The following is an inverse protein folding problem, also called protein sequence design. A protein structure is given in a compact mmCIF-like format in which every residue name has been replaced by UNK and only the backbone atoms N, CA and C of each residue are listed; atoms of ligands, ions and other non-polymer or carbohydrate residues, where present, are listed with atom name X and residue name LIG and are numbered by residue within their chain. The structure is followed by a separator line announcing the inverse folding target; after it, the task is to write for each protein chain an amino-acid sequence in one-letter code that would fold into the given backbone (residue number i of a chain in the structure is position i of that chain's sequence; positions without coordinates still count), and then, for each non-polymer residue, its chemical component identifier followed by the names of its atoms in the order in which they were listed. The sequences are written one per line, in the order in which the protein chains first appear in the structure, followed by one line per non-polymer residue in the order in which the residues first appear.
data_IF_794290848210
#
_entry.id   IF_794290848210
#
_cell.length_a   1.000
_cell.length_b   1.000
_cell.length_c   1.000
_cell.angle_alpha   90.00
_cell.angle_beta   90.00
_cell.angle_gamma   90.00
#
_symmetry.space_group_name_H-M   'P 1'
#
loop_
_entity.id
_entity.type
_entity.pdbx_description
1 polymer ?
#
# COMPACT_ATOMS: atom_id res chain seq x y z
N UNK A 1 -1.47 14.30 -56.13
CA UNK A 1 -0.24 14.10 -57.10
C UNK A 1 0.42 14.94 -56.21
N UNK A 2 2.26 14.90 -56.40
CA UNK A 2 3.43 15.12 -56.05
C UNK A 2 4.01 16.09 -56.39
N UNK A 3 4.17 17.43 -55.90
CA UNK A 3 4.23 18.55 -56.97
C UNK A 3 5.23 19.62 -56.30
N UNK A 4 5.54 20.21 -57.44
CA UNK A 4 6.90 20.84 -56.76
C UNK A 4 7.22 22.02 -58.05
N UNK A 5 8.01 23.23 -57.41
CA UNK A 5 8.25 23.88 -58.17
C UNK A 5 9.79 24.56 -58.42
N UNK A 6 10.00 25.19 -59.29
CA UNK A 6 11.34 25.69 -59.44
C UNK A 6 11.86 26.50 -58.58
N UNK A 7 13.65 26.62 -58.37
CA UNK A 7 13.79 27.56 -57.75
C UNK A 7 14.45 28.55 -58.05
N UNK A 8 14.87 28.47 -59.99
CA UNK A 8 15.75 28.98 -60.44
C UNK A 8 14.75 29.27 -61.72
N UNK A 9 14.77 30.59 -62.33
CA UNK A 9 13.70 30.89 -63.63
C UNK A 9 14.82 30.33 -64.87
N UNK A 10 14.77 29.69 -65.81
CA UNK A 10 15.46 29.33 -67.03
C UNK A 10 14.38 29.56 -67.57
N UNK A 11 15.14 29.25 -69.17
CA UNK A 11 15.04 29.35 -70.73
C UNK A 11 15.40 28.54 -71.48
N UNK A 12 14.64 27.85 -72.04
CA UNK A 12 14.80 26.47 -72.86
C UNK A 12 14.72 27.02 -74.51
N UNK A 13 15.87 26.90 -74.83
CA UNK A 13 15.84 27.36 -76.59
C UNK A 13 15.14 26.39 -77.23
N UNK A 14 15.06 26.96 -78.25
CA UNK A 14 14.40 26.75 -79.29
C UNK A 14 14.84 25.34 -79.94
N UNK A 15 14.71 23.87 -80.27
CA UNK A 15 15.75 23.17 -81.34
C UNK A 15 15.32 21.65 -80.61
N UNK A 16 15.56 20.83 -81.64
CA UNK A 16 15.38 19.53 -81.46
C UNK A 16 17.12 19.21 -80.22
N UNK A 17 16.36 18.51 -79.35
CA UNK A 17 17.45 18.38 -78.69
C UNK A 17 18.00 19.27 -77.34
N UNK A 18 17.18 19.96 -77.55
CA UNK A 18 17.71 21.58 -76.52
C UNK A 18 17.53 21.01 -74.91
N UNK A 19 18.40 21.01 -74.27
CA UNK A 19 17.91 20.59 -72.57
C UNK A 19 18.40 21.72 -71.59
N UNK A 20 17.67 21.93 -70.75
CA UNK A 20 17.90 23.15 -69.46
C UNK A 20 17.70 21.89 -68.22
N UNK A 21 18.74 22.12 -67.07
CA UNK A 21 18.47 21.29 -66.14
C UNK A 21 18.60 22.67 -65.45
N UNK A 22 17.61 22.21 -64.11
CA UNK A 22 17.10 22.97 -63.17
C UNK A 22 16.55 22.70 -61.76
N UNK A 23 17.02 23.58 -60.49
CA UNK A 23 16.44 22.80 -59.15
C UNK A 23 15.46 22.95 -58.78
N UNK A 24 14.67 22.64 -58.20
CA UNK A 24 13.44 21.95 -57.63
C UNK A 24 13.01 22.14 -56.81
N UNK A 25 12.40 22.23 -55.98
CA UNK A 25 11.80 22.39 -54.58
C UNK A 25 10.48 21.47 -54.26
N UNK A 26 10.13 20.68 -53.61
CA UNK A 26 8.69 19.75 -53.00
C UNK A 26 7.67 21.30 -52.77
N UNK A 27 6.44 21.69 -53.42
CA UNK A 27 5.49 22.09 -53.13
C UNK A 27 5.26 21.89 -51.41
N UNK A 28 4.52 23.29 -50.61
CA UNK A 28 4.04 23.04 -49.12
C UNK A 28 3.44 21.87 -49.24
N UNK A 29 2.30 21.32 -49.81
CA UNK A 29 1.15 20.09 -49.85
C UNK A 29 2.09 18.45 -50.26
N UNK A 30 2.99 18.63 -50.49
CA UNK A 30 4.18 18.05 -51.42
C UNK A 30 5.36 17.74 -50.27
N UNK A 31 5.71 18.18 -49.36
CA UNK A 31 6.41 18.65 -48.43
C UNK A 31 6.64 17.41 -47.32
N UNK A 32 8.01 17.10 -46.45
CA UNK A 32 8.15 15.65 -46.23
C UNK A 32 8.49 14.40 -46.82
N UNK A 33 8.27 13.26 -46.14
CA UNK A 33 8.90 11.90 -46.56
C UNK A 33 8.16 11.60 -48.16
N UNK A 34 7.04 12.10 -48.68
CA UNK A 34 5.96 12.32 -49.55
C UNK A 34 6.35 12.71 -50.74
N UNK A 35 7.44 14.05 -50.55
CA UNK A 35 8.02 14.49 -51.67
C UNK A 35 9.20 13.91 -52.12
N UNK A 36 10.13 13.20 -51.45
CA UNK A 36 10.82 11.78 -52.32
C UNK A 36 10.49 11.51 -52.88
N UNK A 37 10.55 11.23 -54.35
CA UNK A 37 10.08 10.71 -55.31
C UNK A 37 11.85 10.13 -56.33
N UNK A 38 11.42 8.74 -57.11
CA UNK A 38 12.70 8.26 -57.29
C UNK A 38 12.87 9.17 -58.96
N UNK A 39 13.93 8.40 -59.46
CA UNK A 39 14.78 9.06 -60.54
C UNK A 39 13.49 8.75 -61.22
N UNK A 40 13.16 9.57 -62.77
CA UNK A 40 12.07 9.24 -63.90
C UNK A 40 10.59 9.44 -63.41
N UNK A 41 10.15 10.45 -62.17
CA UNK A 41 8.64 9.75 -61.81
C UNK A 41 8.14 11.23 -62.03
N UNK A 42 8.89 12.23 -62.15
CA UNK A 42 8.81 13.87 -62.31
C UNK A 42 8.21 13.63 -64.08
N UNK A 43 7.23 13.85 -64.67
CA UNK A 43 7.15 13.49 -65.98
C UNK A 43 5.90 14.78 -66.88
N UNK A 44 5.91 15.82 -65.80
CA UNK A 44 4.71 16.67 -66.47
C UNK A 44 5.35 17.88 -65.51
N UNK A 45 4.93 19.18 -66.35
CA UNK A 45 4.97 20.64 -66.11
C UNK A 45 3.55 20.93 -65.86
N UNK A 46 2.98 22.35 -64.70
CA UNK A 46 1.92 22.75 -64.99
C UNK A 46 1.92 24.28 -65.49
N UNK A 47 1.78 24.13 -66.84
CA UNK A 47 2.16 25.77 -67.76
C UNK A 47 1.43 25.15 -69.27
N UNK A 48 0.66 26.16 -69.71
CA UNK A 48 0.35 26.42 -71.15
C UNK A 48 1.27 26.12 -72.33
N UNK A 49 2.25 25.87 -71.89
CA UNK A 49 3.39 24.79 -73.28
C UNK A 49 3.88 23.47 -73.00
N UNK A 50 3.11 22.82 -72.01
CA UNK A 50 3.75 21.72 -71.05
C UNK A 50 3.61 20.48 -72.47
N UNK A 51 2.94 20.99 -73.42
CA UNK A 51 2.70 19.47 -74.65
C UNK A 51 3.77 20.05 -75.27
N UNK A 52 5.00 20.90 -75.65
CA UNK A 52 5.71 21.27 -76.09
C UNK A 52 7.00 20.70 -75.58
N UNK A 53 7.43 20.59 -74.48
CA UNK A 53 8.57 19.81 -74.07
C UNK A 53 8.58 18.09 -73.16
N UNK A 54 9.50 17.97 -72.91
CA UNK A 54 9.45 16.46 -72.03
C UNK A 54 10.47 17.11 -70.74
N UNK A 55 9.52 16.83 -69.59
CA UNK A 55 10.50 16.79 -68.34
C UNK A 55 10.58 15.01 -67.75
N UNK A 56 11.81 15.64 -67.18
CA UNK A 56 12.30 13.76 -66.19
C UNK A 56 13.19 14.46 -65.15
N UNK A 57 13.00 14.15 -64.13
CA UNK A 57 14.14 13.80 -62.70
C UNK A 57 15.18 13.02 -63.12
N UNK A 58 16.14 13.15 -63.49
CA UNK A 58 17.37 12.94 -64.05
C UNK A 58 18.01 11.63 -62.36
N UNK A 59 17.75 12.54 -61.19
CA UNK A 59 18.38 12.22 -59.91
C UNK A 59 16.86 12.09 -58.80
N UNK A 60 16.75 10.97 -57.93
CA UNK A 60 15.81 10.68 -57.49
C UNK A 60 15.85 12.54 -56.19
N UNK A 61 15.00 12.79 -56.42
CA UNK A 61 14.40 13.51 -55.13
C UNK A 61 14.53 13.34 -53.51
N UNK A 62 15.24 14.06 -52.67
CA UNK A 62 15.45 13.58 -51.02
C UNK A 62 15.30 14.37 -49.87
N UNK A 63 15.76 14.89 -48.66
CA UNK A 63 15.91 14.98 -47.88
C UNK A 63 14.35 15.31 -47.43
N UNK A 64 13.31 15.40 -47.65
CA UNK A 64 11.66 15.22 -47.00
C UNK A 64 11.54 14.55 -45.54
N UNK A 65 11.32 14.63 -45.02
CA UNK A 65 11.26 14.22 -43.47
C UNK A 65 10.06 14.57 -42.92
N UNK A 66 9.55 13.55 -42.14
CA UNK A 66 7.91 14.05 -41.46
C UNK A 66 8.94 13.65 -39.78
N UNK A 67 8.18 14.34 -39.23
CA UNK A 67 8.12 14.94 -37.91
C UNK A 67 7.13 14.47 -37.14
N UNK A 68 7.30 13.02 -35.65
CA UNK A 68 6.20 12.95 -35.17
C UNK A 68 6.63 13.32 -33.93
N UNK A 69 5.87 14.75 -33.38
CA UNK A 69 6.18 15.24 -32.26
C UNK A 69 4.93 14.55 -30.93
N UNK A 70 5.42 14.34 -29.81
CA UNK A 70 4.78 13.52 -29.07
C UNK A 70 3.88 15.05 -28.38
N UNK A 71 2.32 14.77 -27.99
CA UNK A 71 1.88 15.87 -27.31
C UNK A 71 1.28 15.29 -26.14
N UNK A 72 0.82 16.24 -25.30
CA UNK A 72 0.29 16.09 -23.80
C UNK A 72 -1.06 15.80 -24.20
N UNK A 73 -1.75 14.74 -23.85
CA UNK A 73 -2.91 13.82 -23.80
C UNK A 73 -3.69 14.60 -22.24
N UNK A 74 -5.01 14.52 -22.32
CA UNK A 74 -6.00 14.65 -21.09
C UNK A 74 -5.52 13.62 -20.05
N UNK A 75 -5.69 12.02 -20.98
CA UNK A 75 -5.22 10.77 -20.28
C UNK A 75 -3.71 10.52 -19.56
N UNK A 76 -2.83 11.68 -19.89
CA UNK A 76 -1.09 11.96 -19.79
C UNK A 76 -1.46 12.32 -18.21
N UNK A 77 -2.08 14.08 -18.32
CA UNK A 77 -2.40 14.21 -17.02
C UNK A 77 -3.59 13.76 -16.03
N UNK A 78 -4.64 13.13 -16.11
CA UNK A 78 -4.75 11.97 -15.47
C UNK A 78 -4.29 10.78 -14.63
N UNK A 79 -3.47 10.36 -15.89
CA UNK A 79 -2.25 9.28 -14.83
C UNK A 79 -1.50 9.81 -13.85
N UNK A 80 -0.57 10.64 -14.68
CA UNK A 80 0.40 11.42 -13.68
C UNK A 80 -0.49 11.94 -12.11
N UNK A 81 -1.50 12.81 -12.17
CA UNK A 81 -2.61 13.16 -11.20
C UNK A 81 -2.82 11.86 -10.08
N UNK A 82 -3.20 10.44 -10.72
CA UNK A 82 -3.33 9.50 -9.80
C UNK A 82 -2.12 8.77 -9.06
N UNK A 83 -0.85 8.77 -10.57
CA UNK A 83 0.25 8.26 -9.57
C UNK A 83 1.47 9.46 -8.66
N UNK A 84 0.39 11.08 -8.73
CA UNK A 84 1.43 11.41 -7.90
C UNK A 84 0.26 11.58 -6.59
N UNK A 85 -0.68 11.06 -6.32
CA UNK A 85 -1.97 10.94 -5.18
C UNK A 85 -1.34 9.75 -4.69
N UNK A 86 -1.21 8.71 -5.38
CA UNK A 86 -0.47 7.71 -4.59
C UNK A 86 0.57 7.50 -4.05
N UNK A 87 1.64 8.43 -4.56
CA UNK A 87 2.66 8.19 -4.63
C UNK A 87 2.69 9.09 -2.83
N UNK A 88 1.72 10.08 -2.68
CA UNK A 88 1.88 11.34 -1.61
C UNK A 88 0.69 10.11 -0.72
N UNK A 89 -0.08 9.51 -0.69
CA UNK A 89 -0.58 8.58 0.64
C UNK A 89 0.16 7.60 1.15
N UNK A 90 1.43 6.91 0.37
CA UNK A 90 1.96 5.98 0.84
C UNK A 90 3.38 6.44 1.37
N UNK A 91 3.44 7.59 1.10
CA UNK A 91 4.46 8.82 1.77
C UNK A 91 3.86 8.90 3.30
N UNK A 92 2.95 9.37 3.10
CA UNK A 92 2.12 9.87 4.28
C UNK A 92 1.32 9.01 5.23
N UNK A 93 1.60 7.93 4.59
CA UNK A 93 1.27 6.26 5.94
C UNK A 93 2.69 6.52 6.65
N UNK A 94 3.71 6.52 5.76
CA UNK A 94 5.16 5.82 6.20
C UNK A 94 5.56 7.34 7.47
N UNK A 95 5.41 8.68 6.89
CA UNK A 95 5.28 9.81 7.90
C UNK A 95 4.66 9.62 9.44
N UNK A 96 3.38 9.29 9.05
CA UNK A 96 2.28 9.04 9.96
C UNK A 96 2.92 7.65 11.36
N UNK A 97 3.21 6.48 10.22
CA UNK A 97 3.79 5.66 11.18
C UNK A 97 4.81 5.98 12.38
N UNK A 98 5.58 6.82 11.88
CA UNK A 98 6.99 7.52 12.22
C UNK A 98 6.79 8.13 13.92
N UNK A 99 5.14 8.96 13.88
CA UNK A 99 4.77 9.92 15.24
C UNK A 99 3.97 8.63 15.92
N UNK A 100 3.51 7.43 15.36
CA UNK A 100 2.54 6.93 16.17
C UNK A 100 3.34 6.70 17.62
N UNK A 101 2.70 7.26 18.76
CA UNK A 101 2.71 6.46 20.24
C UNK A 101 2.36 5.12 20.00
N UNK A 102 2.99 4.55 21.22
CA UNK A 102 3.29 3.03 21.80
C UNK A 102 2.09 2.26 21.82
N UNK A 103 0.63 2.78 22.04
CA UNK A 103 -0.87 2.83 22.25
C UNK A 103 -1.57 3.35 21.29
N UNK A 104 -1.14 3.51 19.91
CA UNK A 104 -1.67 4.21 19.40
C UNK A 104 -1.52 3.55 17.64
N UNK A 105 -3.13 3.24 16.98
CA UNK A 105 -2.90 2.29 15.79
C UNK A 105 -4.18 3.71 14.60
N UNK A 106 -3.56 3.59 13.46
CA UNK A 106 -3.59 4.71 12.70
C UNK A 106 -4.70 3.24 11.87
N UNK A 107 -5.85 4.34 11.11
CA UNK A 107 -6.89 3.59 11.02
C UNK A 107 -6.70 3.78 9.07
N UNK A 108 -6.53 3.06 8.34
CA UNK A 108 -5.31 3.12 7.06
C UNK A 108 -6.82 3.41 5.99
N UNK A 109 -7.95 2.99 6.38
CA UNK A 109 -9.07 3.17 5.79
C UNK A 109 -9.46 4.88 5.67
N UNK A 110 -9.07 5.40 6.55
CA UNK A 110 -9.36 6.86 6.82
C UNK A 110 -8.57 7.56 6.27
N UNK A 111 -7.29 7.24 5.45
CA UNK A 111 -6.41 8.33 4.89
C UNK A 111 -6.67 8.85 3.67
N UNK A 112 -6.68 9.66 4.09
CA UNK A 112 -7.35 10.75 2.86
C UNK A 112 -6.67 11.70 2.78
N UNK A 113 -6.59 12.20 1.19
CA UNK A 113 -6.62 13.97 0.93
C UNK A 113 -7.55 14.74 1.01
N UNK A 114 -7.25 16.20 1.24
CA UNK A 114 -8.35 16.82 2.27
C UNK A 114 -8.91 17.31 0.70
N UNK A 115 -10.09 17.90 0.54
CA UNK A 115 -10.55 18.87 -0.53
C UNK A 115 -9.90 20.30 -0.73
N UNK A 116 -9.13 20.71 0.46
CA UNK A 116 -7.90 21.78 0.14
C UNK A 116 -7.14 21.52 -0.73
N UNK A 117 -6.46 20.22 -0.57
CA UNK A 117 -5.53 19.82 -1.78
C UNK A 117 -5.79 20.04 -3.69
N UNK A 118 -7.44 20.31 -3.44
CA UNK A 118 -7.70 20.26 -4.87
C UNK A 118 -7.50 21.63 -5.46
N UNK A 119 -6.72 22.86 -4.56
CA UNK A 119 -6.52 24.17 -4.87
C UNK A 119 -5.66 24.15 -6.19
N UNK A 120 -6.07 25.52 -7.36
CA UNK A 120 -5.62 25.26 -8.75
C UNK A 120 -3.84 25.88 -8.38
N UNK A 121 -3.86 26.76 -7.14
CA UNK A 121 -2.43 27.07 -6.58
C UNK A 121 -1.48 25.76 -6.46
N UNK A 122 -1.58 24.63 -5.68
CA UNK A 122 -1.31 23.63 -5.29
C UNK A 122 -1.08 22.90 -6.40
N UNK A 123 -1.65 22.61 -7.52
CA UNK A 123 -1.18 22.15 -8.86
C UNK A 123 -1.16 22.89 -9.72
N UNK A 124 0.09 22.57 -10.51
CA UNK A 124 0.94 22.67 -11.57
C UNK A 124 1.60 21.77 -12.53
N UNK A 125 0.83 21.82 -13.61
CA UNK A 125 1.55 21.09 -14.56
C UNK A 125 2.63 21.72 -15.11
N UNK A 126 3.89 21.40 -15.65
CA UNK A 126 4.74 22.21 -16.84
C UNK A 126 4.41 22.51 -18.42
N UNK A 127 3.51 21.11 -18.61
CA UNK A 127 2.62 21.61 -19.77
C UNK A 127 1.58 21.06 -20.22
N UNK A 128 0.62 21.89 -21.31
CA UNK A 128 -0.82 22.12 -20.65
C UNK A 128 -1.15 20.52 -22.05
N UNK A 129 -2.73 20.65 -21.75
CA UNK A 129 -3.11 19.33 -23.03
C UNK A 129 -2.96 19.89 -24.44
N UNK A 130 -2.71 19.28 -25.55
CA UNK A 130 -2.03 19.66 -26.78
C UNK A 130 -0.82 20.36 -26.88
N UNK A 131 -0.41 20.68 -26.19
CA UNK A 131 1.23 21.06 -25.95
C UNK A 131 2.44 20.12 -26.22
N UNK A 132 3.47 20.27 -27.44
CA UNK A 132 4.14 19.65 -27.27
C UNK A 132 4.83 19.43 -26.37
N UNK A 133 5.28 17.97 -26.11
CA UNK A 133 6.45 17.92 -24.68
C UNK A 133 6.79 16.62 -24.40
N UNK A 134 8.10 16.36 -24.03
CA UNK A 134 8.42 14.43 -24.40
C UNK A 134 8.18 14.25 -22.94
N UNK A 135 8.10 15.25 -21.92
CA UNK A 135 7.68 14.42 -20.44
C UNK A 135 7.04 15.69 -19.74
N UNK A 136 6.28 15.34 -19.07
CA UNK A 136 5.56 15.95 -18.52
C UNK A 136 5.64 15.87 -16.57
N UNK A 137 5.77 17.03 -16.18
CA UNK A 137 5.88 17.21 -14.90
C UNK A 137 4.52 17.45 -13.83
N UNK A 138 4.36 16.79 -12.51
CA UNK A 138 3.52 17.69 -11.87
C UNK A 138 4.03 18.08 -10.38
N UNK A 139 3.68 19.06 -10.46
CA UNK A 139 4.08 20.08 -8.44
C UNK A 139 2.78 19.85 -7.84
N UNK A 140 2.57 18.81 -6.67
CA UNK A 140 1.44 18.69 -6.25
C UNK A 140 1.37 19.28 -4.45
N UNK A 141 1.26 20.39 -3.58
CA UNK A 141 0.72 20.32 -2.81
C UNK A 141 -0.36 19.45 -1.96
N UNK A 142 -0.58 18.61 -1.09
CA UNK A 142 -1.74 18.14 -0.68
C UNK A 142 -1.29 17.89 1.37
N UNK A 143 -2.40 18.28 1.93
CA UNK A 143 -2.93 18.04 3.39
C UNK A 143 -3.67 16.47 2.75
N UNK A 144 -2.35 15.81 3.95
CA UNK A 144 -3.27 14.19 4.03
C UNK A 144 -3.73 14.19 5.55
N UNK A 145 -5.43 13.75 5.73
CA UNK A 145 -5.84 13.25 7.02
C UNK A 145 -5.96 11.43 7.27
N UNK A 146 -6.04 11.54 8.88
CA UNK A 146 -6.23 10.29 8.99
C UNK A 146 -6.49 9.95 9.98
N UNK A 147 -7.22 8.94 11.10
CA UNK A 147 -7.80 8.83 12.18
C UNK A 147 -6.86 8.11 12.85
N UNK A 148 -6.13 8.68 14.03
CA UNK A 148 -5.47 7.74 15.10
C UNK A 148 -6.53 7.33 16.04
N UNK A 149 -6.45 6.30 17.25
CA UNK A 149 -7.30 5.38 17.91
C UNK A 149 -5.94 5.36 18.97
N UNK A 150 -6.07 5.62 20.18
CA UNK A 150 -5.68 5.20 21.23
C UNK A 150 -6.09 4.17 21.64
N UNK A 151 -5.31 3.01 21.68
CA UNK A 151 -6.41 1.59 21.87
C UNK A 151 -6.58 1.09 23.51
N UNK A 152 -5.53 2.22 24.57
CA UNK A 152 -5.98 1.77 25.90
C UNK A 152 -6.93 1.74 26.83
N UNK A 153 -8.37 2.36 25.91
CA UNK A 153 -9.29 2.36 26.43
C UNK A 153 -10.07 1.37 25.73
N UNK A 154 -10.00 1.06 25.13
CA UNK A 154 -10.10 -0.53 24.26
C UNK A 154 -9.61 -2.03 24.66
N UNK A 155 -8.65 -1.74 25.39
CA UNK A 155 -7.61 -2.79 26.01
C UNK A 155 -8.57 -2.72 27.47
N UNK A 156 -8.81 -2.24 27.81
CA UNK A 156 -9.29 -2.05 29.28
C UNK A 156 -10.66 -2.70 28.85
N UNK A 157 -11.50 -2.01 27.95
CA UNK A 157 -13.00 -2.67 27.59
C UNK A 157 -12.56 -4.47 27.73
N UNK A 158 -11.64 -5.04 26.86
CA UNK A 158 -11.32 -6.39 26.67
C UNK A 158 -10.72 -7.02 27.65
N UNK A 159 -9.99 -6.34 28.72
CA UNK A 159 -9.52 -6.96 30.06
C UNK A 159 -10.64 -6.90 30.85
N UNK A 160 -11.92 -6.06 30.89
CA UNK A 160 -12.88 -6.04 31.92
C UNK A 160 -14.08 -7.44 31.49
N UNK A 161 -14.25 -8.01 30.05
CA UNK A 161 -14.74 -8.49 29.58
C UNK A 161 -14.08 -9.99 29.61
N UNK A 162 -12.57 -10.48 29.21
CA UNK A 162 -11.80 -11.23 29.77
C UNK A 162 -11.91 -11.57 31.05
N UNK A 163 -11.70 -10.86 32.06
CA UNK A 163 -12.32 -11.38 33.37
C UNK A 163 -13.49 -11.95 34.07
N UNK A 164 -14.83 -11.77 32.89
CA UNK A 164 -16.34 -12.62 33.46
C UNK A 164 -16.29 -13.58 32.62
N UNK A 165 -14.93 -14.08 32.01
CA UNK A 165 -14.89 -15.48 30.95
C UNK A 165 -14.39 -16.19 32.36
N UNK A 166 -13.45 -15.68 32.89
CA UNK A 166 -12.25 -16.08 34.01
C UNK A 166 -13.66 -17.94 34.84
N UNK A 167 -13.23 -18.70 34.91
CA UNK A 167 -13.85 -20.06 35.67
C UNK A 167 -13.62 -19.51 37.39
N UNK A 168 -14.18 -20.12 37.71
CA UNK A 168 -14.13 -19.63 39.76
C UNK A 168 -12.37 -20.75 39.77
N UNK A 169 -11.96 -20.35 40.45
CA UNK A 169 -10.67 -20.74 41.03
C UNK A 169 -9.28 -20.54 40.26
N UNK A 170 -9.77 -19.69 39.04
CA UNK A 170 -8.24 -19.34 38.18
C UNK A 170 -8.04 -18.05 37.95
N UNK A 171 -7.16 -17.80 37.48
CA UNK A 171 -6.54 -16.23 37.51
C UNK A 171 -5.76 -15.98 35.92
N UNK A 172 -6.34 -14.84 35.28
CA UNK A 172 -5.07 -14.48 34.33
C UNK A 172 -3.47 -14.32 34.86
N UNK A 173 -2.81 -14.79 33.79
CA UNK A 173 -1.62 -14.99 33.67
C UNK A 173 -1.25 -13.50 33.36
N UNK A 174 -0.25 -12.96 34.44
CA UNK A 174 -0.04 -11.18 33.81
C UNK A 174 0.78 -11.25 32.57
N UNK A 175 0.76 -10.57 32.04
CA UNK A 175 1.85 -10.51 30.53
C UNK A 175 1.42 -11.28 29.52
N UNK A 176 0.45 -12.42 29.89
CA UNK A 176 0.02 -13.16 28.95
C UNK A 176 -0.98 -12.73 28.05
N UNK A 177 -1.54 -11.90 28.02
CA UNK A 177 -2.95 -11.11 27.11
C UNK A 177 -2.23 -10.37 25.90
N UNK A 178 -2.99 -10.76 24.91
CA UNK A 178 -2.20 -10.56 23.69
C UNK A 178 -3.79 -9.74 23.23
N UNK A 179 -3.35 -8.25 22.36
CA UNK A 179 -5.00 -7.51 22.36
C UNK A 179 -4.37 -7.42 20.50
N UNK A 180 -5.66 -7.81 20.01
CA UNK A 180 -5.49 -7.66 18.37
C UNK A 180 -6.65 -6.47 18.42
N UNK A 181 -6.73 -5.53 17.89
CA UNK A 181 -7.91 -4.67 16.96
C UNK A 181 -8.20 -5.03 15.68
N UNK A 182 -9.55 -5.60 15.53
CA UNK A 182 -10.00 -5.74 14.36
C UNK A 182 -10.40 -5.27 13.38
N UNK A 183 -11.07 -5.14 11.84
CA UNK A 183 -10.76 -4.34 11.11
C UNK A 183 -12.49 -3.01 11.62
N UNK A 184 -12.30 -2.19 10.88
CA UNK A 184 -12.83 -0.96 11.25
C UNK A 184 -14.04 -1.27 10.48
N UNK A 185 -15.02 -1.61 11.10
CA UNK A 185 -16.69 -1.41 10.92
C UNK A 185 -17.73 -0.43 10.73
N UNK A 186 -17.20 0.81 10.86
CA UNK A 186 -17.75 1.75 10.64
C UNK A 186 -17.11 3.21 10.73
N UNK A 187 -17.08 4.31 10.17
CA UNK A 187 -16.91 5.66 9.81
C UNK A 187 -17.95 6.64 9.73
N UNK A 188 -17.92 7.17 10.67
CA UNK A 188 -18.98 8.64 10.50
C UNK A 188 -18.38 9.44 9.98
N UNK A 189 -19.00 10.62 9.48
CA UNK A 189 -18.69 11.61 8.90
C UNK A 189 -18.26 12.67 9.69
N UNK A 190 -18.51 12.18 10.94
CA UNK A 190 -18.16 13.41 12.14
C UNK A 190 -16.58 12.76 12.41
N UNK A 191 -15.83 11.72 11.92
CA UNK A 191 -14.85 11.37 12.00
C UNK A 191 -14.83 9.77 13.22
N UNK A 192 -15.80 9.75 13.80
CA UNK A 192 -16.36 8.79 14.34
C UNK A 192 -16.02 7.46 13.88
N UNK A 193 -14.84 6.70 14.68
CA UNK A 193 -14.67 5.09 14.16
C UNK A 193 -15.16 3.98 14.85
N UNK A 194 -15.96 3.06 14.55
CA UNK A 194 -16.63 2.03 15.47
C UNK A 194 -15.45 0.80 14.86
N UNK A 195 -14.76 0.05 15.54
CA UNK A 195 -14.03 -1.08 15.56
C UNK A 195 -14.39 -2.18 16.65
N UNK A 196 -13.77 -3.43 16.00
CA UNK A 196 -13.46 -4.50 16.95
C UNK A 196 -12.02 -4.89 17.60
N UNK A 197 -12.51 -5.36 19.36
CA UNK A 197 -11.23 -5.56 19.51
C UNK A 197 -11.36 -6.77 19.99
N UNK A 198 -10.31 -7.34 19.96
CA UNK A 198 -10.48 -8.65 20.37
C UNK A 198 -8.50 -8.95 21.64
N UNK A 199 -9.01 -10.23 22.78
CA UNK A 199 -7.98 -10.27 23.33
C UNK A 199 -7.76 -11.66 23.83
N UNK A 200 -6.80 -12.16 23.82
CA UNK A 200 -6.42 -13.46 24.19
C UNK A 200 -5.37 -13.46 25.80
N UNK A 201 -5.74 -14.05 26.56
CA UNK A 201 -4.63 -14.73 27.86
C UNK A 201 -5.40 -15.84 28.22
N UNK A 202 -3.66 -16.45 28.79
CA UNK A 202 -3.66 -17.80 29.42
C UNK A 202 -4.78 -17.24 30.87
N UNK A 203 -4.92 -18.76 31.35
CA UNK A 203 -5.23 -18.93 32.83
C UNK A 203 -4.42 -20.02 33.40
N UNK A 204 -4.52 -19.49 35.02
CA UNK A 204 -3.89 -20.03 35.99
C UNK A 204 -4.96 -20.90 36.90
N UNK A 205 -4.37 -22.11 37.60
CA UNK A 205 -5.22 -22.53 38.98
C UNK A 205 -4.75 -21.76 39.63
N UNK A 206 -5.76 -20.94 40.41
CA UNK A 206 -5.04 -20.27 41.60
C UNK A 206 -5.76 -20.97 42.88
N UNK A 207 -4.60 -21.24 43.51
CA UNK A 207 -5.20 -21.91 45.44
C UNK A 207 -4.42 -21.77 46.09
N UNK A 208 -5.44 -21.17 47.06
CA UNK A 208 -5.03 -20.02 47.74
C UNK A 208 -4.47 -21.02 49.06
N UNK A 209 -3.14 -20.94 49.15
CA UNK A 209 -2.29 -22.06 50.04
C UNK A 209 -2.66 -21.91 51.32
N UNK A 210 -2.67 -20.60 52.00
CA UNK A 210 -3.03 -20.54 53.25
C UNK A 210 -4.22 -21.88 53.77
N UNK A 211 -5.21 -21.35 53.00
CA UNK A 211 -6.52 -22.36 53.12
C UNK A 211 -6.34 -23.88 53.10
N UNK A 212 -6.03 -23.93 51.96
CA UNK A 212 -5.25 -25.72 51.62
C UNK A 212 -4.26 -25.96 52.85
N UNK A 213 -2.95 -25.46 53.48
CA UNK A 213 -2.53 -25.58 54.24
C UNK A 213 -2.75 -26.32 55.68
N UNK A 214 -4.31 -25.26 55.85
CA UNK A 214 -5.36 -25.49 56.95
C UNK A 214 -6.08 -26.58 57.01
N UNK A 215 -6.69 -27.00 55.60
CA UNK A 215 -7.17 -28.09 55.63
C UNK A 215 -6.79 -29.35 55.38
N UNK A 216 -5.06 -29.31 54.91
CA UNK A 216 -4.48 -30.36 55.11
C UNK A 216 -3.78 -30.76 56.59
N UNK A 217 -4.36 -29.98 56.87
CA UNK A 217 -3.65 -30.17 58.09
C UNK A 217 -4.05 -31.90 59.07
N UNK A 218 -3.17 -32.64 59.46
CA UNK A 218 -3.48 -33.75 60.34
C UNK A 218 -4.15 -34.99 59.51
N UNK A 219 -4.34 -34.37 58.09
CA UNK A 219 -4.62 -35.95 57.13
C UNK A 219 -3.62 -36.62 56.98
N UNK A 220 -3.77 -37.79 56.40
CA UNK A 220 -2.64 -38.71 55.80
C UNK A 220 -2.48 -38.81 54.51
N UNK A 221 -1.60 -38.81 54.12
CA UNK A 221 -1.44 -38.96 52.74
C UNK A 221 -2.18 -38.94 51.56
N UNK A 222 -3.11 -40.51 52.34
CA UNK A 222 -4.21 -40.58 50.83
C UNK A 222 -5.31 -39.72 50.87
N UNK A 223 -5.72 -39.35 52.36
CA UNK A 223 -6.82 -38.25 52.23
C UNK A 223 -6.56 -37.01 52.11
N UNK A 224 -5.13 -36.79 51.99
CA UNK A 224 -4.74 -35.26 51.47
C UNK A 224 -4.88 -35.45 49.73
N UNK A 225 -4.47 -36.59 49.39
CA UNK A 225 -4.35 -36.49 47.79
C UNK A 225 -5.88 -36.81 47.48
N UNK A 226 -6.56 -37.41 47.98
CA UNK A 226 -8.13 -37.83 48.17
C UNK A 226 -8.81 -36.05 47.89
N UNK A 227 -8.46 -35.61 48.77
CA UNK A 227 -8.94 -34.37 48.74
C UNK A 227 -8.56 -33.41 47.22
N UNK A 228 -6.97 -33.22 47.52
CA UNK A 228 -6.67 -32.29 46.69
C UNK A 228 -6.99 -32.26 45.02
N UNK A 229 -7.00 -34.06 44.83
CA UNK A 229 -7.76 -34.04 43.64
C UNK A 229 -9.25 -34.19 42.93
N UNK A 230 -10.23 -34.20 44.47
CA UNK A 230 -11.52 -33.86 44.11
C UNK A 230 -11.82 -32.72 44.43
N UNK A 231 -10.44 -31.59 45.14
CA UNK A 231 -11.65 -30.18 45.56
C UNK A 231 -10.94 -29.50 44.84
N UNK A 232 -9.56 -29.61 44.00
CA UNK A 232 -8.87 -28.27 43.53
C UNK A 232 -8.72 -28.86 41.94
N UNK A 233 -8.73 -27.61 41.14
CA UNK A 233 -8.90 -27.85 39.87
C UNK A 233 -7.49 -27.92 39.11
N UNK A 234 -6.70 -29.11 39.20
CA UNK A 234 -6.01 -29.82 38.98
C UNK A 234 -5.67 -29.91 37.09
N UNK A 235 -4.14 -29.71 36.61
CA UNK A 235 -4.10 -30.23 34.96
C UNK A 235 -4.65 -31.03 34.78
N UNK A 236 -5.32 -31.72 33.44
CA UNK A 236 -5.31 -32.64 33.17
C UNK A 236 -4.36 -33.87 33.37
N UNK A 237 -4.29 -35.16 33.62
CA UNK A 237 -3.59 -36.34 33.96
C UNK A 237 -2.07 -36.00 35.07
N UNK A 238 -2.47 -34.45 35.44
CA UNK A 238 -1.62 -34.46 36.69
C UNK A 238 -2.28 -34.79 38.07
N UNK A 239 -0.93 -35.40 38.71
CA UNK A 239 -1.12 -36.15 40.04
C UNK A 239 -0.12 -35.27 41.07
N UNK A 240 -1.39 -34.62 42.53
CA UNK A 240 -0.55 -34.00 43.38
C UNK A 240 0.89 -35.13 44.10
N UNK A 241 1.89 -34.37 44.18
CA UNK A 241 3.15 -35.31 44.95
C UNK A 241 3.14 -34.99 46.25
N UNK A 242 3.07 -35.59 47.27
CA UNK A 242 3.05 -35.28 48.42
C UNK A 242 4.18 -36.48 49.31
N UNK A 243 5.02 -35.77 49.32
CA UNK A 243 6.58 -36.05 50.32
C UNK A 243 6.09 -35.76 52.00
N UNK A 244 6.52 -36.67 52.63
CA UNK A 244 5.96 -36.40 53.99
C UNK A 244 7.82 -37.21 55.03
N UNK A 245 8.03 -36.11 55.29
CA UNK A 245 9.71 -36.17 56.17
C UNK A 245 9.37 -36.41 57.73
N UNK A 246 9.66 -37.37 58.28
CA UNK A 246 9.31 -37.13 59.72
C UNK A 246 8.17 -37.30 60.56
N UNK A 247 7.46 -38.82 59.90
CA UNK A 247 6.53 -38.72 60.06
C UNK A 247 6.02 -40.11 60.71
N UNK A 248 5.52 -40.59 61.86
CA UNK A 248 5.58 -42.09 62.17
C UNK A 248 4.11 -42.77 61.76
N UNK A 249 3.41 -41.68 61.58
CA UNK A 249 2.16 -42.45 60.86
C UNK A 249 1.57 -42.15 59.58
N UNK A 250 2.66 -42.12 59.02
CA UNK A 250 2.33 -41.42 57.66
C UNK A 250 1.57 -39.86 57.22
N UNK A 251 1.09 -39.10 58.20
CA UNK A 251 0.16 -38.29 58.37
C UNK A 251 1.00 -36.50 58.32
N UNK A 252 0.11 -35.66 57.65
CA UNK A 252 1.05 -34.11 57.50
C UNK A 252 0.78 -33.96 58.96
N UNK A 253 1.63 -32.78 59.01
CA UNK A 253 1.50 -31.86 59.98
C UNK A 253 0.58 -31.20 60.67
N UNK A 254 0.32 -31.39 61.92
CA UNK A 254 -1.24 -30.42 62.48
C UNK A 254 -1.00 -28.90 62.47
N UNK A 255 -0.10 -28.10 62.18
CA UNK A 255 0.35 -27.51 62.34
C UNK A 255 0.24 -26.59 60.55
N UNK A 256 -0.51 -26.14 60.24
CA UNK A 256 -0.60 -25.66 58.97
C UNK A 256 0.80 -24.80 58.17
N UNK A 257 1.64 -24.20 58.88
CA UNK A 257 2.76 -23.74 58.76
C UNK A 257 4.01 -24.59 58.46
N UNK A 258 3.74 -25.97 58.89
CA UNK A 258 4.66 -26.45 58.70
C UNK A 258 4.55 -27.83 57.53
N UNK A 259 3.39 -27.09 56.50
CA UNK A 259 3.08 -27.52 55.16
C UNK A 259 3.64 -27.12 54.03
N UNK A 260 4.49 -27.15 53.05
CA UNK A 260 4.97 -26.53 52.29
C UNK A 260 4.15 -26.83 50.94
N UNK A 261 3.22 -26.31 50.37
CA UNK A 261 2.47 -26.17 49.56
C UNK A 261 3.43 -25.31 48.05
N UNK A 262 3.90 -26.28 47.14
CA UNK A 262 4.06 -25.47 45.96
C UNK A 262 3.16 -25.75 44.68
N UNK A 263 2.85 -24.42 43.67
CA UNK A 263 2.20 -24.99 42.47
C UNK A 263 3.39 -25.09 41.59
N UNK A 264 2.98 -25.82 40.83
CA UNK A 264 4.24 -26.11 39.77
C UNK A 264 3.64 -26.19 38.58
N UNK A 265 3.81 -25.18 37.31
CA UNK A 265 3.09 -25.41 35.89
C UNK A 265 3.28 -26.82 35.37
N UNK A 266 2.67 -27.78 34.76
CA UNK A 266 2.86 -29.19 34.07
C UNK A 266 3.91 -28.37 33.00
N UNK A 267 5.19 -29.10 33.43
CA UNK A 267 6.20 -28.78 32.04
C UNK A 267 5.64 -28.84 30.54
N UNK A 268 6.13 -27.60 29.93
CA UNK A 268 6.19 -27.38 28.59
C UNK A 268 7.47 -28.57 27.80
#
# INVERSE_FOLDING_TARGET
PVRFQTTIDATLPAGVDAVVEISIEALPDSAGAVGNVQAGVITAVDAEWADNVVVINLAPTANGEDRVLPVVTQADHDRLLAAVQQQLQARALAEFEAILGENEVLIVDTLAITPESTRADWQTFDAEVGAFADTLTLRLNAVVQVVVVNQQRGEEVVFARLGRQIPRGRVILPGSIEYTPGAVTGLDVDGQVTFSMSGYGRVAGQANIPVLQARLAGLTSAEALDYLTSTVDLAPGSTPDIVVSNSLDGRLPRLPVRITVRIVEPGV
#
